data_IF_791717042226
#
_entry.id   IF_791717042226
#
_cell.length_a   1.000
_cell.length_b   1.000
_cell.length_c   1.000
_cell.angle_alpha   90.00
_cell.angle_beta   90.00
_cell.angle_gamma   90.00
#
_symmetry.space_group_name_H-M   'P 1'
#
loop_
_entity.id
_entity.type
_entity.pdbx_description
1 polymer ?
#
# COMPACT_ATOMS: atom_id res chain seq x y z
N UNK A 1 11.95 -19.21 -8.75
CA UNK A 1 11.31 -18.37 -8.05
C UNK A 1 9.74 -18.58 -8.55
N UNK A 2 9.20 -19.39 -7.65
CA UNK A 2 7.55 -19.44 -7.90
C UNK A 2 6.76 -18.16 -7.30
N UNK A 3 6.22 -17.81 -8.48
CA UNK A 3 5.20 -16.49 -8.56
C UNK A 3 3.96 -16.69 -7.63
N UNK A 4 3.71 -15.67 -7.11
CA UNK A 4 2.17 -15.66 -6.23
C UNK A 4 0.97 -16.71 -7.13
N UNK A 5 1.03 -16.40 -8.86
CA UNK A 5 -0.08 -16.86 -9.91
C UNK A 5 0.53 -18.20 -9.60
N UNK A 6 1.87 -18.58 -9.69
CA UNK A 6 2.16 -20.20 -10.30
C UNK A 6 1.73 -20.90 -8.48
N UNK A 7 1.94 -20.88 -7.77
CA UNK A 7 1.33 -21.11 -6.38
C UNK A 7 -0.12 -21.07 -5.98
N UNK A 8 -0.77 -20.13 -6.56
CA UNK A 8 -2.26 -20.31 -6.20
C UNK A 8 -2.95 -21.25 -7.66
N UNK A 9 -2.36 -21.53 -8.58
CA UNK A 9 -2.66 -22.32 -9.71
C UNK A 9 -2.18 -23.74 -9.57
N UNK A 10 -0.99 -24.10 -8.22
CA UNK A 10 -0.65 -25.11 -7.82
C UNK A 10 -1.54 -25.55 -7.02
N UNK A 11 -2.18 -24.62 -5.67
CA UNK A 11 -2.58 -25.34 -4.27
C UNK A 11 -4.14 -24.71 -4.43
N UNK A 12 -4.27 -24.25 -5.40
CA UNK A 12 -5.79 -23.83 -5.01
C UNK A 12 -6.72 -23.98 -6.44
N UNK A 13 -8.07 -24.25 -6.04
CA UNK A 13 -8.99 -24.30 -7.26
C UNK A 13 -9.80 -22.64 -7.40
N UNK A 14 -9.60 -21.61 -7.11
CA UNK A 14 -10.03 -20.20 -7.01
C UNK A 14 -10.25 -19.77 -8.54
N UNK A 15 -11.35 -19.18 -8.20
CA UNK A 15 -11.58 -18.19 -9.46
C UNK A 15 -10.99 -16.98 -10.02
N UNK A 16 -10.84 -16.88 -11.04
CA UNK A 16 -9.76 -15.85 -11.48
C UNK A 16 -9.84 -14.29 -10.94
N UNK A 17 -11.33 -13.94 -10.71
CA UNK A 17 -11.62 -13.17 -9.91
C UNK A 17 -11.30 -12.98 -8.66
N UNK A 18 -11.04 -13.98 -7.98
CA UNK A 18 -10.32 -14.15 -6.49
C UNK A 18 -8.78 -14.11 -6.77
N UNK A 19 -8.64 -15.23 -7.30
CA UNK A 19 -6.96 -14.63 -7.88
C UNK A 19 -6.44 -12.92 -8.06
N UNK A 20 -7.39 -12.33 -9.00
CA UNK A 20 -6.67 -10.92 -9.19
C UNK A 20 -7.29 -10.17 -7.92
N UNK A 21 -8.08 -10.31 -7.05
CA UNK A 21 -8.18 -9.82 -5.74
C UNK A 21 -6.98 -10.02 -4.48
N UNK A 22 -6.68 -11.45 -4.66
CA UNK A 22 -5.30 -11.67 -3.83
C UNK A 22 -4.14 -10.88 -4.70
N UNK A 23 -4.15 -10.84 -5.67
CA UNK A 23 -3.26 -9.90 -6.21
C UNK A 23 -3.29 -8.68 -5.88
N UNK A 24 -4.26 -7.95 -6.14
CA UNK A 24 -4.48 -6.53 -4.96
C UNK A 24 -3.98 -6.83 -3.84
N UNK A 25 -4.47 -7.70 -3.31
CA UNK A 25 -4.01 -7.42 -1.56
C UNK A 25 -2.37 -6.95 -1.96
N UNK A 26 -1.79 -8.06 -1.97
CA UNK A 26 -0.29 -8.06 -2.51
C UNK A 26 0.09 -7.44 -3.20
N UNK A 27 -0.66 -6.34 -3.65
CA UNK A 27 -0.47 -4.89 -4.60
C UNK A 27 0.06 -4.21 -3.70
N UNK A 28 -0.71 -4.13 -2.70
CA UNK A 28 -0.89 -2.89 -1.40
C UNK A 28 -0.57 -3.10 -0.38
N UNK A 29 -0.24 -4.46 0.03
CA UNK A 29 0.19 -4.92 1.39
C UNK A 29 1.68 -4.29 1.83
N UNK A 30 2.26 -3.62 0.82
CA UNK A 30 3.43 -3.58 1.71
C UNK A 30 3.23 -1.84 2.57
N UNK A 31 1.94 -0.95 2.24
CA UNK A 31 1.72 -0.28 3.28
C UNK A 31 1.40 -0.96 4.62
N UNK A 32 0.66 -1.80 4.44
CA UNK A 32 -0.01 -2.62 5.50
C UNK A 32 1.69 -3.16 6.50
N UNK A 33 2.31 -3.85 6.06
CA UNK A 33 3.42 -4.06 6.84
C UNK A 33 4.01 -2.87 7.24
N UNK A 34 4.33 -1.88 6.44
CA UNK A 34 4.78 -0.65 6.80
C UNK A 34 4.05 0.27 8.18
N UNK A 35 2.81 -0.09 8.37
CA UNK A 35 1.82 0.70 9.01
C UNK A 35 1.43 -0.20 10.34
N UNK A 36 1.62 -1.59 10.43
CA UNK A 36 1.62 -2.49 11.18
C UNK A 36 3.01 -2.91 11.67
N UNK A 37 3.64 -2.21 11.36
CA UNK A 37 5.39 -2.44 11.96
C UNK A 37 5.57 -3.86 11.77
N UNK A 38 4.90 -4.96 11.27
CA UNK A 38 5.02 -6.26 10.83
C UNK A 38 5.31 -7.30 9.63
N UNK A 39 5.95 -8.10 9.79
CA UNK A 39 6.25 -9.28 8.40
C UNK A 39 4.56 -9.72 8.12
N UNK A 40 4.38 -9.35 6.84
CA UNK A 40 2.69 -10.21 6.51
C UNK A 40 2.89 -11.20 5.48
N UNK A 41 2.74 -12.03 6.06
CA UNK A 41 2.23 -13.80 5.22
C UNK A 41 1.13 -13.88 4.79
N UNK A 42 0.63 -14.54 3.28
CA UNK A 42 -0.60 -14.80 2.56
C UNK A 42 -0.52 -16.45 2.42
N UNK A 43 -1.64 -17.02 3.35
CA UNK A 43 -1.81 -18.42 3.22
C UNK A 43 -3.12 -18.51 2.48
N UNK A 44 -2.84 -19.74 2.15
CA UNK A 44 -3.99 -20.24 1.48
C UNK A 44 -3.92 -21.68 1.88
N UNK A 45 -5.06 -22.51 1.95
CA UNK A 45 -5.79 -23.72 2.39
C UNK A 45 -5.31 -24.35 1.23
N UNK A 46 -4.27 -25.55 1.08
CA UNK A 46 -4.09 -27.03 -0.03
C UNK A 46 -5.55 -27.80 0.07
N UNK A 47 -5.82 -27.96 -1.05
CA UNK A 47 -6.84 -28.63 -1.63
C UNK A 47 -6.04 -30.24 -1.18
N UNK A 48 -6.90 -30.90 -0.42
CA UNK A 48 -6.58 -32.22 -0.30
C UNK A 48 -6.50 -33.35 -1.26
N UNK A 49 -5.92 -33.14 -2.54
CA UNK A 49 -5.75 -34.26 -3.22
C UNK A 49 -4.68 -35.61 -2.93
N UNK A 50 -5.56 -36.72 -2.78
CA UNK A 50 -5.45 -38.13 -2.65
C UNK A 50 -5.22 -38.59 -1.39
N UNK A 51 -5.94 -38.04 -0.16
CA UNK A 51 -6.44 -38.45 1.23
C UNK A 51 -5.66 -38.18 1.80
N UNK A 52 -4.63 -37.65 1.79
CA UNK A 52 -4.13 -36.66 3.04
C UNK A 52 -4.42 -35.63 3.53
N UNK A 53 -4.37 -35.30 4.82
CA UNK A 53 -4.86 -34.05 5.73
C UNK A 53 -4.65 -32.66 4.77
N UNK A 54 -5.55 -31.83 4.51
CA UNK A 54 -5.12 -30.42 3.81
C UNK A 54 -3.95 -29.52 4.82
N UNK A 55 -2.98 -29.37 4.34
CA UNK A 55 -2.19 -27.93 4.79
C UNK A 55 -2.51 -26.50 4.46
N UNK A 56 -1.67 -25.82 5.31
CA UNK A 56 -1.96 -24.36 4.66
C UNK A 56 -0.39 -24.04 3.63
N UNK A 57 -0.03 -22.98 3.00
CA UNK A 57 0.69 -22.99 2.09
C UNK A 57 1.04 -21.67 2.35
N UNK A 58 1.90 -21.07 2.88
CA UNK A 58 2.74 -19.97 2.19
C UNK A 58 2.71 -19.17 0.65
N UNK A 59 1.81 -18.37 -0.02
CA UNK A 59 1.82 -17.90 -1.06
C UNK A 59 2.63 -16.89 -1.39
N UNK A 60 3.27 -16.23 -0.55
CA UNK A 60 3.76 -14.82 -0.26
C UNK A 60 3.77 -14.49 0.44
N UNK A 61 5.04 -13.38 0.83
CA UNK A 61 5.49 -13.10 2.01
C UNK A 61 5.98 -11.08 1.46
N UNK A 62 5.86 -10.60 2.69
CA UNK A 62 5.95 -9.00 3.01
C UNK A 62 6.59 -8.79 4.06
N UNK A 63 8.11 -8.04 3.81
CA UNK A 63 8.62 -7.57 5.30
C UNK A 63 8.68 -5.90 5.32
N UNK A 64 8.34 -5.49 6.66
CA UNK A 64 7.76 -4.04 6.56
C UNK A 64 9.33 -3.40 6.80
N UNK A 65 9.58 -1.86 5.79
CA UNK A 65 10.58 -1.29 6.35
C UNK A 65 10.12 -0.48 7.27
N UNK A 66 9.44 0.15 8.14
CA UNK A 66 10.02 0.40 9.27
C UNK A 66 9.53 -0.01 10.48
N UNK A 67 10.57 -1.46 10.44
CA UNK A 67 10.90 -2.29 11.66
C UNK A 67 11.16 -3.34 11.12
N UNK A 68 12.25 -4.13 12.04
CA UNK A 68 12.95 -5.17 12.00
C UNK A 68 11.89 -6.56 11.56
N UNK A 69 12.39 -6.97 10.77
CA UNK A 69 11.96 -8.38 10.38
C UNK A 69 12.13 -9.33 11.73
N UNK A 70 11.15 -10.31 11.78
CA UNK A 70 10.98 -11.46 13.04
C UNK A 70 11.08 -13.00 12.11
N UNK A 71 10.69 -12.30 10.86
CA UNK A 71 10.76 -13.62 10.21
C UNK A 71 12.12 -13.57 8.94
N UNK A 72 13.12 -13.74 9.23
CA UNK A 72 14.56 -13.68 8.10
C UNK A 72 14.50 -14.93 7.25
N UNK A 73 13.74 -15.44 7.07
CA UNK A 73 13.51 -16.98 6.40
C UNK A 73 12.52 -16.69 5.71
N UNK A 74 12.72 -17.22 4.75
CA UNK A 74 11.46 -17.09 3.48
C UNK A 74 10.52 -18.22 3.35
N UNK A 75 9.46 -17.71 4.03
CA UNK A 75 8.44 -18.93 3.54
C UNK A 75 7.75 -19.42 2.71
N UNK A 76 7.96 -18.35 1.47
CA UNK A 76 6.66 -18.77 -0.07
C UNK A 76 7.10 -19.95 -0.41
N UNK A 77 5.96 -20.88 -0.64
CA UNK A 77 5.99 -21.96 -1.39
C UNK A 77 5.92 -23.28 0.26
N UNK A 78 6.02 -22.94 0.87
CA UNK A 78 6.37 -23.88 2.12
C UNK A 78 4.94 -24.29 2.53
N UNK A 79 4.33 -25.74 2.70
CA UNK A 79 3.47 -26.40 2.83
C UNK A 79 3.75 -26.39 4.44
N UNK A 80 2.93 -26.18 5.00
CA UNK A 80 2.78 -26.07 6.97
C UNK A 80 1.86 -26.73 7.17
N UNK A 81 2.09 -27.86 8.57
CA UNK A 81 1.10 -28.28 9.29
C UNK A 81 0.10 -27.68 9.79
N UNK A 82 -1.45 -27.81 10.05
CA UNK A 82 -2.22 -27.08 11.10
C UNK A 82 -1.76 -26.90 12.19
N UNK A 83 -1.14 -27.57 12.72
CA UNK A 83 0.07 -27.32 13.97
C UNK A 83 0.76 -26.15 14.04
N UNK A 84 1.36 -26.06 12.96
CA UNK A 84 2.56 -25.02 13.16
C UNK A 84 1.96 -23.48 13.40
N UNK A 85 1.06 -23.61 12.64
CA UNK A 85 0.21 -21.82 12.42
C UNK A 85 -1.06 -22.09 13.00
N UNK A 86 -1.52 -22.52 14.15
CA UNK A 86 -2.82 -22.82 14.68
C UNK A 86 -3.85 -21.68 14.53
N UNK A 87 -3.31 -20.12 14.64
CA UNK A 87 -3.97 -18.99 14.45
C UNK A 87 -4.82 -18.62 13.07
N UNK A 88 -3.82 -19.36 12.04
CA UNK A 88 -4.51 -19.20 10.54
C UNK A 88 -5.11 -19.97 10.54
N UNK A 89 -5.40 -21.20 10.54
CA UNK A 89 -6.51 -21.90 10.27
C UNK A 89 -7.48 -22.04 11.11
N UNK A 90 -7.92 -21.59 12.71
CA UNK A 90 -8.76 -21.26 12.77
C UNK A 90 -9.12 -19.89 12.42
N UNK A 91 -8.50 -18.79 12.40
CA UNK A 91 -9.07 -17.57 11.15
C UNK A 91 -9.80 -18.36 9.92
N UNK A 92 -9.08 -19.35 8.93
CA UNK A 92 -10.20 -19.92 8.09
C UNK A 92 -10.98 -20.67 8.25
N UNK A 93 -11.29 -20.97 9.76
CA UNK A 93 -12.78 -21.87 10.28
C UNK A 93 -13.88 -20.79 10.63
N UNK A 94 -13.09 -20.04 11.40
CA UNK A 94 -14.40 -18.84 11.95
C UNK A 94 -14.74 -17.43 10.91
N UNK A 95 -13.78 -17.53 9.77
CA UNK A 95 -13.90 -16.53 9.32
C UNK A 95 -13.68 -15.22 9.73
N UNK A 96 -12.89 -15.20 11.22
CA UNK A 96 -12.64 -13.68 12.05
C UNK A 96 -11.35 -13.39 12.64
N UNK A 97 -10.85 -12.70 12.32
CA UNK A 97 -9.27 -12.06 12.76
C UNK A 97 -9.52 -12.75 14.17
N UNK A 98 -8.35 -13.44 14.41
CA UNK A 98 -7.85 -14.47 15.41
C UNK A 98 -6.70 -13.63 16.23
N UNK A 99 -6.21 -13.39 17.46
CA UNK A 99 -4.90 -12.72 17.56
C UNK A 99 -4.48 -14.40 18.06
N UNK A 100 -3.25 -14.19 18.16
CA UNK A 100 -2.21 -15.85 18.69
C UNK A 100 -2.33 -15.49 19.94
N UNK A 101 -2.09 -17.33 20.84
CA UNK A 101 -1.21 -16.51 22.14
C UNK A 101 0.12 -16.47 21.66
N UNK A 102 0.32 -16.09 22.96
CA UNK A 102 2.00 -15.84 23.36
C UNK A 102 2.33 -17.32 23.68
N UNK A 103 3.19 -17.40 22.31
CA UNK A 103 4.39 -19.20 22.72
C UNK A 103 5.91 -18.97 23.63
N UNK A 104 5.35 -19.52 24.39
CA UNK A 104 6.19 -19.55 25.47
C UNK A 104 7.88 -19.77 24.74
N UNK A 105 8.15 -20.51 23.54
CA UNK A 105 8.83 -20.96 22.76
C UNK A 105 10.05 -19.79 22.27
N UNK A 106 9.28 -18.78 21.73
CA UNK A 106 9.73 -17.52 21.62
C UNK A 106 10.47 -16.86 22.10
N UNK A 107 11.86 -17.09 20.95
CA UNK A 107 12.91 -16.18 21.71
C UNK A 107 12.85 -14.64 22.20
N UNK A 108 11.49 -14.39 21.44
CA UNK A 108 11.43 -12.53 21.63
C UNK A 108 9.69 -12.60 21.93
N UNK A 109 9.62 -12.20 22.78
CA UNK A 109 7.70 -11.81 22.55
C UNK A 109 7.36 -11.63 21.39
N UNK A 110 6.17 -12.60 20.87
CA UNK A 110 5.90 -11.98 19.47
C UNK A 110 4.69 -11.60 19.54
N UNK A 111 3.67 -10.88 18.28
CA UNK A 111 2.53 -10.43 18.56
C UNK A 111 2.20 -11.04 16.98
N UNK A 112 1.24 -11.83 17.11
CA UNK A 112 0.89 -12.45 16.40
C UNK A 112 -0.74 -12.81 15.40
N UNK A 113 -1.22 -12.20 14.53
CA UNK A 113 -2.53 -12.22 14.30
C UNK A 113 -2.91 -12.55 12.57
N UNK A 114 -4.09 -13.52 12.78
CA UNK A 114 -4.72 -13.90 11.35
C UNK A 114 -5.73 -12.62 10.86
N UNK A 115 -5.78 -12.59 9.64
CA UNK A 115 -6.69 -12.11 9.55
C UNK A 115 -7.62 -12.54 8.27
N UNK A 116 -8.53 -12.90 7.69
CA UNK A 116 -8.85 -13.38 6.62
C UNK A 116 -9.50 -12.74 5.38
N UNK A 117 -9.32 -12.83 4.31
CA UNK A 117 -9.30 -12.21 3.19
C UNK A 117 -10.36 -12.94 2.37
N UNK A 118 -11.27 -11.80 2.51
CA UNK A 118 -12.59 -12.03 2.21
C UNK A 118 -12.84 -11.66 0.24
N UNK A 119 -13.82 -12.42 0.04
CA UNK A 119 -13.85 -12.43 -2.04
C UNK A 119 -15.37 -13.15 -1.99
N UNK A 120 -16.54 -11.83 -2.22
CA UNK A 120 -17.71 -12.23 -2.95
C UNK A 120 -18.37 -13.13 -1.59
N UNK A 121 -18.14 -12.55 -0.24
CA UNK A 121 -18.59 -13.38 0.88
C UNK A 121 -17.50 -14.64 1.64
N UNK A 122 -16.84 -14.89 0.63
CA UNK A 122 -15.48 -16.45 1.23
C UNK A 122 -14.32 -15.72 1.67
N UNK A 123 -14.54 -16.78 2.20
CA UNK A 123 -12.44 -16.49 2.93
C UNK A 123 -11.49 -18.01 1.72
N UNK A 124 -10.92 -16.76 1.21
CA UNK A 124 -10.31 -17.35 0.30
C UNK A 124 -8.68 -17.66 0.46
N UNK A 125 -8.61 -16.86 1.57
CA UNK A 125 -7.09 -16.65 2.08
C UNK A 125 -6.79 -16.32 3.32
N UNK A 126 -5.90 -16.32 4.15
CA UNK A 126 -5.39 -15.98 5.52
C UNK A 126 -3.98 -14.77 5.51
N UNK A 127 -4.08 -14.07 6.03
CA UNK A 127 -2.87 -12.77 6.45
C UNK A 127 -2.79 -13.33 7.80
N UNK A 128 -1.19 -13.50 7.79
CA UNK A 128 -0.68 -13.46 8.89
C UNK A 128 0.17 -12.15 9.36
N UNK A 129 -0.09 -11.36 10.08
CA UNK A 129 1.16 -10.88 10.68
C UNK A 129 1.99 -10.73 11.92
N UNK A 130 2.97 -10.65 12.09
CA UNK A 130 3.61 -10.78 13.07
C UNK A 130 4.77 -9.59 13.51
N UNK A 131 5.15 -9.29 14.73
CA UNK A 131 5.83 -8.19 14.84
C UNK A 131 6.42 -8.80 16.30
N UNK A 132 7.65 -8.39 16.44
CA UNK A 132 8.21 -8.05 18.16
C UNK A 132 7.23 -7.09 18.79
N UNK A 133 6.89 -7.54 20.24
CA UNK A 133 6.73 -7.13 21.17
C UNK A 133 7.25 -6.32 21.52
N UNK A 134 7.24 -5.01 21.30
CA UNK A 134 7.98 -3.93 22.34
C UNK A 134 7.38 -3.29 23.38
N UNK A 135 7.89 -3.48 24.96
CA UNK A 135 7.93 -3.27 26.02
C UNK A 135 8.27 -1.72 26.20
N UNK A 136 7.61 -0.95 25.56
CA UNK A 136 7.65 0.59 25.69
C UNK A 136 6.19 1.80 25.18
N UNK A 137 6.26 2.78 25.63
CA UNK A 137 5.15 3.23 25.06
C UNK A 137 5.21 3.71 23.81
N UNK A 138 4.40 3.48 22.69
CA UNK A 138 3.76 4.21 21.77
C UNK A 138 3.78 5.18 21.31
N UNK A 139 4.31 5.82 20.38
CA UNK A 139 4.32 7.06 19.81
C UNK A 139 3.06 7.72 19.52
N UNK A 140 2.56 8.62 18.86
CA UNK A 140 1.65 9.21 18.29
C UNK A 140 1.59 8.92 17.18
N UNK A 141 2.85 8.65 16.36
CA UNK A 141 2.83 7.73 14.92
C UNK A 141 2.68 6.30 14.48
N UNK A 142 3.36 5.89 15.57
CA UNK A 142 2.89 4.30 15.81
C UNK A 142 1.68 4.12 16.22
N UNK A 143 0.72 4.93 17.02
CA UNK A 143 -0.78 4.68 17.40
C UNK A 143 -1.44 5.00 15.76
N UNK A 144 -1.39 6.32 15.41
CA UNK A 144 -1.70 6.75 14.36
C UNK A 144 -1.53 5.73 13.07
N UNK A 145 -0.15 4.87 12.65
CA UNK A 145 -0.32 4.05 12.30
C UNK A 145 -0.77 2.65 12.01
N UNK A 146 -0.54 2.15 13.14
CA UNK A 146 -1.44 1.01 14.27
C UNK A 146 -2.83 0.94 13.83
N UNK A 147 -3.49 2.47 13.85
CA UNK A 147 -5.39 2.41 14.27
C UNK A 147 -5.71 2.16 12.15
N UNK A 148 -4.69 3.17 11.42
CA UNK A 148 -5.07 2.67 10.16
C UNK A 148 -5.21 1.34 9.56
N UNK A 149 -3.70 0.64 9.76
CA UNK A 149 -3.61 -0.51 9.69
C UNK A 149 -4.67 -1.25 10.49
N UNK A 150 -5.25 -1.38 11.48
CA UNK A 150 -6.19 -2.30 11.99
C UNK A 150 -7.42 -1.95 11.63
N UNK A 151 -7.83 -0.70 10.89
CA UNK A 151 -9.25 -0.38 10.56
C UNK A 151 -9.18 -0.98 8.63
N UNK A 152 -7.64 -1.26 7.72
CA UNK A 152 -7.38 -1.78 6.90
C UNK A 152 -7.77 -3.12 6.67
N UNK A 153 -6.95 -3.55 7.89
CA UNK A 153 -7.30 -5.02 8.02
C UNK A 153 -9.12 -5.49 8.42
N UNK A 154 -9.25 -5.29 9.00
CA UNK A 154 -11.02 -4.78 9.21
C UNK A 154 -11.44 -5.40 8.36
N UNK A 155 -11.31 -4.21 7.10
CA UNK A 155 -11.83 -3.82 5.34
C UNK A 155 -11.92 -5.11 4.61
N UNK A 156 -10.34 -5.63 5.08
CA UNK A 156 -9.86 -6.25 4.33
C UNK A 156 -10.83 -7.99 4.43
N UNK A 157 -11.04 -8.30 5.63
CA UNK A 157 -11.46 -9.08 6.72
C UNK A 157 -13.28 -9.30 6.04
N UNK A 158 -13.76 -7.98 5.84
CA UNK A 158 -14.82 -7.24 4.95
C UNK A 158 -15.14 -8.25 3.93
N UNK A 159 -13.96 -8.19 3.15
CA UNK A 159 -13.84 -7.98 1.57
C UNK A 159 -14.29 -6.86 1.02
N UNK A 160 -14.19 -5.58 1.49
CA UNK A 160 -14.13 -4.37 0.73
C UNK A 160 -12.81 -3.25 0.67
N UNK A 161 -11.41 -3.79 1.18
CA UNK A 161 -10.31 -3.55 0.88
C UNK A 161 -9.33 -4.89 0.07
N UNK A 162 -8.75 -4.64 -0.55
CA UNK A 162 -8.73 -3.90 -1.72
C UNK A 162 -9.79 -3.51 -2.77
N UNK A 163 -9.94 -2.09 -3.54
CA UNK A 163 -11.14 -2.31 -4.49
C UNK A 163 -10.57 -2.35 -5.67
N UNK A 164 -11.37 -3.38 -6.45
CA UNK A 164 -10.99 -3.14 -8.30
C UNK A 164 -10.50 -1.67 -8.84
N UNK A 165 -11.04 -0.55 -8.31
CA UNK A 165 -10.61 0.56 -8.69
C UNK A 165 -8.74 0.86 -8.59
N UNK A 166 -8.21 0.13 -7.33
CA UNK A 166 -7.32 0.32 -7.16
C UNK A 166 -6.12 -0.39 -7.83
N UNK A 167 -5.70 -0.30 -8.93
CA UNK A 167 -4.68 -0.79 -9.70
C UNK A 167 -3.48 -0.17 -9.11
N UNK A 168 -2.34 -1.10 -8.90
CA UNK A 168 -1.55 -0.59 -8.10
C UNK A 168 -0.32 -0.23 -9.19
N UNK A 169 -0.43 0.62 -9.75
CA UNK A 169 1.02 1.07 -10.92
C UNK A 169 1.90 1.15 -9.95
N UNK A 170 2.76 0.24 -9.99
CA UNK A 170 3.50 -0.35 -8.74
C UNK A 170 4.92 0.43 -8.21
N UNK A 171 5.37 1.74 -9.33
CA UNK A 171 6.79 2.28 -9.44
C UNK A 171 7.06 3.29 -8.47
N UNK A 172 5.70 4.06 -8.07
CA UNK A 172 5.84 5.51 -7.56
C UNK A 172 4.62 5.70 -6.57
N UNK A 173 3.63 4.56 -5.78
CA UNK A 173 2.67 5.14 -4.93
C UNK A 173 3.59 5.88 -3.07
N UNK A 174 3.27 6.42 -3.00
CA UNK A 174 3.78 7.19 -1.53
C UNK A 174 4.12 5.63 -0.77
N UNK A 175 4.75 6.07 -0.14
CA UNK A 175 4.93 4.61 1.22
C UNK A 175 4.21 5.48 2.22
N UNK A 176 4.19 4.94 3.77
CA UNK A 176 4.11 5.43 4.70
C UNK A 176 4.91 6.30 5.58
N UNK A 177 6.34 5.83 5.24
CA UNK A 177 7.04 6.55 5.22
C UNK A 177 7.63 7.70 4.90
N UNK A 178 6.84 8.18 3.71
CA UNK A 178 6.84 9.56 2.84
C UNK A 178 6.94 10.93 3.41
N UNK A 179 5.23 10.28 4.29
CA UNK A 179 4.38 11.38 4.59
C UNK A 179 3.11 10.41 5.11
N UNK A 180 2.74 10.98 6.25
CA UNK A 180 1.20 10.19 6.14
C UNK A 180 0.62 11.24 7.23
N UNK A 181 -0.78 11.17 6.83
CA UNK A 181 -1.57 12.30 7.45
C UNK A 181 -3.26 11.64 8.10
N UNK A 182 -3.65 11.32 9.19
CA UNK A 182 -4.59 10.84 9.11
C UNK A 182 -5.73 12.07 9.36
N UNK A 183 -7.14 11.64 8.84
CA UNK A 183 -8.59 12.82 8.45
C UNK A 183 -9.43 12.28 9.41
N UNK A 184 -9.75 13.07 10.21
CA UNK A 184 -11.23 12.61 10.78
C UNK A 184 -12.72 12.10 9.81
N UNK A 185 -13.72 12.13 9.74
CA UNK A 185 -15.18 12.16 9.49
C UNK A 185 -15.31 13.23 8.50
N UNK A 186 -15.09 14.48 9.06
CA UNK A 186 -15.22 16.10 8.57
C UNK A 186 -14.33 16.09 7.30
N UNK A 187 -13.33 15.73 7.90
CA UNK A 187 -11.84 15.63 6.46
C UNK A 187 -10.63 16.67 7.34
N UNK A 188 -11.22 16.91 8.71
CA UNK A 188 -10.20 17.74 9.36
C UNK A 188 -8.68 16.21 9.60
N UNK A 189 -7.56 17.37 10.21
CA UNK A 189 -6.37 16.62 10.17
C UNK A 189 -6.11 16.82 11.59
N UNK A 190 -6.65 14.66 12.44
CA UNK A 190 -5.89 14.95 13.17
C UNK A 190 -4.79 14.12 13.67
N UNK A 191 -4.08 13.99 12.74
CA UNK A 191 -2.65 13.62 12.83
C UNK A 191 -1.39 13.58 11.69
N UNK A 192 -0.89 14.23 11.68
CA UNK A 192 0.11 14.66 10.64
C UNK A 192 1.94 14.76 11.18
N UNK A 193 2.24 12.95 9.99
CA UNK A 193 3.74 13.10 10.18
C UNK A 193 4.79 14.05 10.02
N UNK A 194 5.93 14.35 10.77
CA UNK A 194 6.60 14.88 9.85
C UNK A 194 6.96 15.18 8.54
N UNK A 195 7.07 13.89 7.77
CA UNK A 195 7.44 14.12 6.55
C UNK A 195 6.38 14.50 5.69
N UNK A 196 5.42 14.45 6.11
CA UNK A 196 4.35 15.19 5.91
C UNK A 196 3.90 16.22 6.21
N UNK A 197 3.99 17.10 7.21
CA UNK A 197 4.16 18.59 7.53
C UNK A 197 5.56 19.12 6.95
N UNK A 198 6.67 17.97 6.56
CA UNK A 198 7.52 18.56 5.33
C UNK A 198 7.56 19.19 3.98
N UNK A 199 6.61 18.11 3.75
CA UNK A 199 5.83 18.09 2.02
C UNK A 199 5.08 19.49 2.33
N UNK A 200 3.85 19.72 3.04
CA UNK A 200 3.28 20.73 3.13
C UNK A 200 3.96 21.99 2.75
N UNK A 201 4.43 22.11 3.85
CA UNK A 201 6.07 23.35 3.97
C UNK A 201 6.64 23.73 2.99
N UNK A 202 6.98 22.88 1.86
CA UNK A 202 7.63 22.87 0.47
C UNK A 202 6.65 23.25 -0.29
N UNK A 203 5.23 22.86 -0.28
CA UNK A 203 3.91 23.54 -1.06
C UNK A 203 3.55 24.92 -0.68
N UNK A 204 4.20 25.37 0.29
CA UNK A 204 3.95 26.76 0.82
C UNK A 204 3.34 27.35 1.82
N UNK A 205 2.99 26.11 3.03
CA UNK A 205 1.77 26.04 4.15
C UNK A 205 2.91 26.48 5.16
N UNK A 206 2.58 27.73 5.49
CA UNK A 206 3.10 28.20 6.58
C UNK A 206 2.56 28.10 8.61
N UNK A 207 1.84 27.46 8.51
CA UNK A 207 0.98 26.97 9.87
C UNK A 207 1.03 25.90 9.75
N UNK A 208 0.74 25.11 11.34
CA UNK A 208 0.60 23.85 11.63
C UNK A 208 -0.62 23.17 10.43
N UNK A 209 -0.33 21.74 10.08
CA UNK A 209 -1.38 21.04 9.36
C UNK A 209 -2.61 20.00 10.34
N UNK A 210 -1.86 19.85 11.49
CA UNK A 210 -2.99 19.47 12.45
C UNK A 210 -4.28 20.46 12.77
N UNK A 211 -5.37 19.79 12.84
CA UNK A 211 -6.82 20.68 13.21
C UNK A 211 -7.23 21.62 11.73
N UNK A 212 -7.00 21.73 11.23
CA UNK A 212 -7.03 21.89 9.83
C UNK A 212 -8.29 21.00 9.23
N UNK A 213 -8.76 21.96 7.87
CA UNK A 213 -9.80 21.34 7.22
C UNK A 213 -8.60 20.41 6.07
N UNK A 214 -8.38 19.44 4.96
CA UNK A 214 -7.38 18.99 4.08
C UNK A 214 -7.77 19.98 2.69
N UNK A 215 -8.77 19.78 2.86
CA UNK A 215 -9.31 20.15 1.48
C UNK A 215 -9.03 21.73 0.90
N UNK A 216 -10.02 22.42 2.15
CA UNK A 216 -9.33 23.63 2.24
C UNK A 216 -7.96 24.44 2.30
N UNK A 217 -7.41 23.66 2.65
CA UNK A 217 -5.90 23.93 2.95
C UNK A 217 -4.90 23.75 1.53
N UNK A 218 -5.28 22.26 1.36
CA UNK A 218 -4.41 21.90 -0.12
C UNK A 218 -4.92 22.47 -0.90
N UNK A 219 -6.12 23.04 -1.06
CA UNK A 219 -6.62 24.36 -2.26
C UNK A 219 -5.97 25.17 -2.36
N UNK A 220 -5.74 25.83 -1.15
CA UNK A 220 -5.31 27.34 -1.23
C UNK A 220 -3.97 27.22 -1.79
N UNK A 221 -2.93 26.01 -1.42
CA UNK A 221 -1.54 26.45 -2.00
C UNK A 221 -1.37 25.55 -3.15
N UNK A 222 -2.56 25.06 -3.97
CA UNK A 222 -1.95 24.85 -5.38
C UNK A 222 -2.60 25.94 -5.99
N UNK A 223 -1.66 26.74 -7.18
CA UNK A 223 -1.87 27.57 -8.21
C UNK A 223 -2.57 27.77 -9.31
N UNK A 224 -2.54 26.22 -9.97
CA UNK A 224 -3.15 26.28 -11.02
C UNK A 224 -4.49 26.49 -10.63
N UNK A 225 -5.75 27.44 -11.45
CA UNK A 225 -7.05 27.17 -10.99
C UNK A 225 -7.75 25.49 -11.42
N UNK A 226 -7.38 24.88 -12.38
CA UNK A 226 -7.44 23.89 -12.84
C UNK A 226 -7.36 22.39 -11.68
N UNK A 227 -6.47 22.49 -11.62
CA UNK A 227 -5.81 21.54 -10.42
C UNK A 227 -6.16 21.59 -8.91
N UNK A 228 -6.26 23.07 -8.95
CA UNK A 228 -7.02 22.91 -7.70
C UNK A 228 -8.00 22.57 -7.56
N UNK A 229 -9.15 22.67 -8.20
CA UNK A 229 -10.58 22.33 -8.37
C UNK A 229 -10.28 20.73 -8.36
N UNK A 230 -9.43 20.09 -9.38
CA UNK A 230 -9.51 18.67 -9.53
C UNK A 230 -8.82 17.52 -7.59
N UNK A 231 -7.79 18.48 -7.20
CA UNK A 231 -7.30 18.37 -6.00
C UNK A 231 -8.72 18.26 -5.14
N UNK A 232 -9.17 19.76 -4.80
CA UNK A 232 -10.58 19.65 -3.82
C UNK A 232 -11.55 18.52 -4.04
N UNK A 233 -11.96 18.32 -5.33
CA UNK A 233 -13.15 17.03 -5.53
C UNK A 233 -12.39 15.42 -5.61
N UNK A 234 -11.35 15.18 -4.98
CA UNK A 234 -10.47 14.55 -5.25
C UNK A 234 -10.43 13.82 -3.56
N UNK A 235 -9.67 15.22 -3.08
CA UNK A 235 -9.72 15.11 -1.49
C UNK A 235 -11.21 15.29 -0.76
N UNK A 236 -11.99 15.61 -1.23
CA UNK A 236 -13.64 15.59 -0.96
C UNK A 236 -14.14 14.76 -0.96
N UNK A 237 -14.35 13.71 -2.08
CA UNK A 237 -14.78 12.36 -2.41
C UNK A 237 -13.94 11.48 -1.61
N UNK A 238 -13.25 11.47 -1.08
CA UNK A 238 -12.24 10.88 -0.17
C UNK A 238 -13.02 10.92 1.49
N UNK A 239 -13.59 11.95 1.83
CA UNK A 239 -13.97 12.60 3.26
C UNK A 239 -15.20 12.19 2.49
N UNK A 240 -16.06 12.03 1.63
CA UNK A 240 -17.14 11.88 1.28
C UNK A 240 -17.30 9.98 1.21
N UNK A 241 -16.07 9.45 1.42
CA UNK A 241 -15.82 7.69 1.32
C UNK A 241 -15.89 7.57 -0.47
N UNK A 242 -16.35 8.29 -1.24
CA UNK A 242 -15.75 7.85 -2.51
C UNK A 242 -13.98 7.50 -2.68
N UNK A 243 -13.87 6.37 -3.32
CA UNK A 243 -12.44 6.05 -3.58
C UNK A 243 -11.83 6.41 -4.74
N UNK A 244 -10.92 7.68 -4.35
CA UNK A 244 -10.06 7.68 -5.78
C UNK A 244 -8.65 7.46 -5.74
N UNK A 245 -8.02 7.01 -7.01
CA UNK A 245 -6.42 6.80 -7.64
C UNK A 245 -5.79 8.30 -7.10
N UNK A 246 -4.56 7.46 -7.03
CA UNK A 246 -3.45 8.42 -6.81
C UNK A 246 -3.78 9.59 -7.76
N UNK A 247 -2.75 11.32 -6.81
CA UNK A 247 -2.95 12.37 -7.48
C UNK A 247 -1.73 12.88 -7.10
N UNK A 248 -1.19 13.72 -8.92
CA UNK A 248 0.17 14.77 -8.95
C UNK A 248 -0.23 15.66 -8.33
N UNK A 249 0.30 16.52 -7.64
CA UNK A 249 0.19 18.04 -7.52
C UNK A 249 1.37 18.66 -7.31
N UNK A 250 1.17 20.02 -8.41
CA UNK A 250 2.30 20.92 -8.28
C UNK A 250 1.95 21.85 -7.27
N UNK A 251 2.46 22.77 -6.62
CA UNK A 251 2.53 23.80 -5.93
C UNK A 251 3.73 24.57 -5.20
N UNK A 252 3.74 26.26 -5.69
CA UNK A 252 4.81 26.67 -5.48
C UNK A 252 6.64 25.85 -6.10
N UNK A 253 6.53 25.34 -6.93
CA UNK A 253 7.78 24.42 -7.62
C UNK A 253 7.69 23.29 -6.78
N UNK A 254 6.94 22.72 -5.56
CA UNK A 254 7.16 21.69 -5.14
C UNK A 254 6.15 20.48 -5.77
N UNK A 255 6.40 19.19 -6.17
CA UNK A 255 5.39 18.34 -6.74
C UNK A 255 5.51 16.94 -5.94
N UNK A 256 4.16 17.11 -5.41
CA UNK A 256 3.73 15.91 -4.27
C UNK A 256 3.06 14.95 -5.08
N UNK A 257 3.19 13.69 -4.30
CA UNK A 257 1.82 12.70 -4.87
C UNK A 257 0.87 12.57 -3.73
N UNK A 258 -0.08 12.19 -4.15
CA UNK A 258 -0.90 11.92 -2.85
C UNK A 258 -1.79 10.93 -3.15
N UNK A 259 -2.20 10.22 -2.31
CA UNK A 259 -2.78 8.83 -1.90
C UNK A 259 -3.94 8.61 -1.32
N UNK A 260 -5.00 8.77 -1.05
CA UNK A 260 -6.34 8.77 -0.04
C UNK A 260 -6.63 7.48 0.16
N UNK A 261 -6.94 6.55 1.34
CA UNK A 261 -7.23 5.82 1.71
C UNK A 261 -8.85 5.52 2.79
N UNK A 262 -9.73 5.68 1.79
CA UNK A 262 -11.14 5.85 2.82
C UNK A 262 -11.35 4.51 3.91
N UNK A 263 -11.69 4.83 5.22
CA UNK A 263 -11.68 3.92 6.24
C UNK A 263 -13.19 4.03 6.34
N UNK A 264 -13.66 2.71 6.27
CA UNK A 264 -15.11 2.59 6.68
C UNK A 264 -15.04 0.75 7.49
N UNK A 265 -14.26 0.57 8.29
CA UNK A 265 -14.58 -0.70 9.17
C UNK A 265 -15.86 -0.77 9.55
N UNK A 266 -16.78 -1.90 9.02
CA UNK A 266 -18.08 -2.32 9.61
C UNK A 266 -19.39 -1.17 8.13
N UNK A 267 -18.62 -0.53 7.76
CA UNK A 267 -19.46 0.24 6.81
C UNK A 267 -19.70 1.98 7.38
N UNK A 268 -19.15 1.61 8.34
CA UNK A 268 -19.34 3.15 8.81
C UNK A 268 -17.72 3.58 8.26
N UNK A 269 -18.19 5.11 7.78
CA UNK A 269 -16.75 5.84 7.58
C UNK A 269 -16.20 6.35 9.10
N UNK A 270 -14.88 6.27 8.96
CA UNK A 270 -14.09 6.55 10.12
C UNK A 270 -13.53 7.64 9.69
N UNK A 271 -13.48 8.19 8.33
CA UNK A 271 -12.83 9.35 8.06
C UNK A 271 -11.65 8.92 7.06
N UNK A 272 -10.59 9.49 6.79
CA UNK A 272 -9.57 8.53 6.13
C UNK A 272 -8.00 8.61 6.26
N UNK A 273 -7.09 7.94 5.46
CA UNK A 273 -5.81 8.27 5.38
C UNK A 273 -5.32 8.90 4.23
N UNK A 274 -4.14 9.69 4.58
CA UNK A 274 -3.17 10.07 3.24
C UNK A 274 -2.08 9.91 3.09
N UNK A 275 -1.65 8.91 2.33
CA UNK A 275 0.08 9.26 2.72
C UNK A 275 0.40 10.46 1.08
N UNK A 276 1.72 10.76 1.63
CA UNK A 276 2.11 12.16 0.88
C UNK A 276 3.41 11.44 0.26
N UNK A 277 4.15 12.08 -0.71
CA UNK A 277 5.12 11.75 -1.06
C UNK A 277 5.94 12.96 -1.79
N UNK A 278 7.11 13.81 -1.49
CA UNK A 278 7.56 14.45 -2.38
C UNK A 278 8.22 14.42 -3.43
N UNK A 279 8.25 14.65 -4.37
CA UNK A 279 8.40 13.95 -5.60
C UNK A 279 9.48 15.16 -6.36
N UNK A 280 9.65 15.94 -5.90
CA UNK A 280 9.98 17.44 -6.63
C UNK A 280 11.56 16.96 -7.35
N UNK A 281 12.15 16.28 -6.75
CA UNK A 281 13.39 16.17 -7.20
C UNK A 281 13.70 14.86 -8.13
N UNK A 282 12.51 14.29 -8.10
CA UNK A 282 12.46 12.86 -8.90
C UNK A 282 12.20 13.26 -10.18
N UNK A 283 11.36 14.25 -10.35
CA UNK A 283 10.52 14.71 -11.74
C UNK A 283 11.32 16.28 -12.10
N UNK A 284 12.42 16.73 -11.25
CA UNK A 284 12.97 17.26 -11.72
C UNK A 284 14.34 16.63 -12.65
N UNK A 285 15.00 15.21 -11.97
CA UNK A 285 15.77 14.61 -13.02
C UNK A 285 14.87 13.88 -14.08
N UNK A 286 14.08 13.46 -14.08
CA UNK A 286 13.15 12.91 -14.87
C UNK A 286 12.96 14.00 -16.27
N UNK A 287 12.50 14.99 -15.71
CA UNK A 287 12.25 15.82 -16.75
C UNK A 287 13.88 16.37 -17.48
N UNK A 288 14.84 16.47 -16.95
CA UNK A 288 16.02 16.73 -17.87
C UNK A 288 16.72 15.72 -18.28
N UNK A 289 16.19 14.28 -17.49
CA UNK A 289 16.54 13.25 -18.76
C UNK A 289 15.62 13.11 -19.80
N UNK A 290 14.33 13.25 -19.79
CA UNK A 290 13.66 13.51 -20.89
C UNK A 290 13.89 14.59 -22.06
N UNK A 291 14.43 15.38 -21.67
CA UNK A 291 15.19 16.71 -22.18
C UNK A 291 16.54 16.52 -22.95
N UNK A 292 17.21 15.40 -22.23
CA UNK A 292 18.53 14.93 -23.12
C UNK A 292 18.23 14.13 -24.14
N UNK A 293 16.89 13.02 -23.93
CA UNK A 293 16.87 11.89 -24.62
C UNK A 293 16.28 12.49 -26.10
N UNK A 294 15.71 13.86 -26.02
CA UNK A 294 14.96 14.50 -27.38
C UNK A 294 15.88 15.03 -27.82
N UNK A 295 17.03 15.85 -27.30
CA UNK A 295 18.47 16.38 -27.89
C UNK A 295 19.21 15.62 -28.70
N UNK A 296 19.60 14.19 -28.36
CA UNK A 296 20.26 13.06 -28.40
C UNK A 296 19.24 12.59 -30.00
N UNK A 297 17.47 12.49 -30.00
CA UNK A 297 17.22 12.07 -30.94
C UNK A 297 16.86 13.17 -32.17
N UNK A 298 17.55 14.01 -31.64
CA UNK A 298 17.32 15.24 -32.91
C UNK A 298 18.86 15.17 -33.45
N UNK A 299 19.52 15.61 -32.57
CA UNK A 299 21.18 15.23 -33.36
C UNK A 299 21.26 13.65 -34.15
N UNK A 300 20.36 12.93 -33.46
CA UNK A 300 20.87 11.48 -34.60
C UNK A 300 19.71 12.08 -35.62
N UNK A 301 18.92 12.29 -35.64
CA UNK A 301 17.71 12.33 -37.45
C UNK A 301 18.95 13.69 -37.99
N UNK A 302 19.39 14.52 -37.42
CA UNK A 302 20.30 15.81 -38.53
C UNK A 302 21.28 15.14 -38.92
N UNK A 303 22.08 14.10 -38.26
CA UNK A 303 23.25 13.50 -38.58
C UNK A 303 22.70 12.44 -39.59
N UNK A 304 21.71 11.50 -39.48
CA UNK A 304 20.83 10.45 -40.58
C UNK A 304 21.16 11.72 -42.07
N UNK A 305 20.37 12.63 -41.85
CA UNK A 305 19.98 13.61 -43.14
C UNK A 305 21.36 13.80 -43.64
N UNK A 306 22.45 14.44 -43.04
CA UNK A 306 23.30 14.85 -43.64
C UNK A 306 23.91 13.73 -44.16
N UNK A 307 24.16 12.56 -43.53
CA UNK A 307 25.07 11.46 -44.39
C UNK A 307 24.09 10.87 -45.89
N UNK A 308 22.95 10.94 -45.68
CA UNK A 308 22.16 10.61 -46.72
C UNK A 308 22.08 11.58 -47.63
N UNK A 309 22.28 13.28 -47.47
CA UNK A 309 22.38 14.15 -48.15
C UNK A 309 23.86 13.77 -49.13
N UNK A 310 24.96 13.97 -48.11
CA UNK A 310 26.46 13.17 -48.94
C UNK A 310 26.61 12.36 -49.75
N UNK A 311 26.09 11.09 -49.20
CA UNK A 311 26.14 9.72 -49.97
C UNK A 311 24.91 10.13 -51.25
N UNK A 312 24.27 11.00 -51.45
CA UNK A 312 23.55 11.32 -52.74
C UNK A 312 24.19 12.19 -53.71
N UNK A 313 25.15 12.88 -53.40
CA UNK A 313 26.36 13.46 -53.86
C UNK A 313 27.48 12.99 -54.35
N UNK A 314 27.64 11.71 -53.31
CA UNK A 314 28.28 11.42 -54.39
C UNK A 314 28.17 10.31 -55.25
N UNK A 315 26.94 10.02 -55.39
CA UNK A 315 26.40 9.32 -56.71
C UNK A 315 26.53 9.79 -58.11
#
# INVERSE_FOLDING_TARGET
>A
MSTLSALLAQYTDLPGSAVDHLQRVVGEWQLLADLSFADVLLWVAAESGGGEPGGIVCVAQCRPTTASTVLPEDSVGTLVSEDEHPYVLRAFETGKIVVADVDPTDTVPLRRQAVPVRWDGNVIAVLSRDAARVSRRSTALETAYLECADALYRMICEGTFPTPESRSDTKSSPRAGDGFIRLDREGRVVYASPNALSAYHRMGLSSDLIGQDLVATTRALVTDPFESRDVSDYLSGAVEGRIGQRMEIEARGATVLLRALVLAPGGSLEGAAVVIRDVTEVKRRDRALLSKDATIREIHHRVKNNLQTVAALLR
#
